data_IF_876856014865
#
_entry.id   IF_876856014865
#
_cell.length_a   1.000
_cell.length_b   1.000
_cell.length_c   1.000
_cell.angle_alpha   90.00
_cell.angle_beta   90.00
_cell.angle_gamma   90.00
#
_symmetry.space_group_name_H-M   'P 1'
#
loop_
_entity.id
_entity.type
_entity.pdbx_description
1 polymer ?
#
# COMPACT_ATOMS: atom_id res chain seq x y z
N UNK A 1 -51.38 22.83 20.91
CA UNK A 1 -50.75 23.96 21.27
C UNK A 1 -49.71 24.83 19.80
N UNK A 2 -50.21 26.17 20.27
CA UNK A 2 -49.97 27.10 19.15
C UNK A 2 -48.69 27.68 19.64
N UNK A 3 -47.26 27.48 18.89
CA UNK A 3 -46.27 28.29 19.35
C UNK A 3 -45.91 29.29 18.55
N UNK A 4 -46.07 30.66 18.42
CA UNK A 4 -45.63 31.59 18.26
C UNK A 4 -44.35 32.71 18.45
N UNK A 5 -44.07 33.18 17.58
CA UNK A 5 -42.23 33.64 17.55
C UNK A 5 -42.10 33.97 16.14
N UNK A 6 -40.91 34.55 16.13
CA UNK A 6 -40.47 35.13 14.75
C UNK A 6 -39.49 34.04 14.23
N UNK A 7 -40.04 33.23 13.67
CA UNK A 7 -39.18 32.08 13.31
C UNK A 7 -39.00 32.30 12.09
N UNK A 8 -38.07 32.26 11.18
CA UNK A 8 -38.10 31.24 9.54
C UNK A 8 -38.73 30.08 8.92
N UNK A 9 -39.07 30.28 7.61
CA UNK A 9 -39.73 29.18 7.85
C UNK A 9 -39.16 28.13 7.79
N UNK A 10 -37.83 27.69 7.52
CA UNK A 10 -36.81 26.51 7.82
C UNK A 10 -37.00 26.03 9.11
N UNK A 11 -37.09 26.94 10.15
CA UNK A 11 -37.00 27.09 11.83
C UNK A 11 -37.95 26.30 12.25
N UNK A 12 -39.41 27.09 11.70
CA UNK A 12 -40.89 26.68 12.00
C UNK A 12 -40.82 24.80 11.43
N UNK A 13 -40.47 24.90 10.23
CA UNK A 13 -39.86 23.30 10.04
C UNK A 13 -39.52 22.52 10.95
N UNK A 14 -38.54 22.83 11.50
CA UNK A 14 -37.52 22.02 11.94
C UNK A 14 -38.37 21.76 13.43
N UNK A 15 -38.54 22.94 13.71
CA UNK A 15 -39.37 22.46 14.99
C UNK A 15 -40.57 21.66 15.18
N UNK A 16 -41.35 22.06 13.74
CA UNK A 16 -42.65 21.09 13.88
C UNK A 16 -42.13 19.17 13.59
N UNK A 17 -40.55 19.39 13.29
CA UNK A 17 -40.44 17.94 12.94
C UNK A 17 -40.24 17.57 13.99
N UNK A 18 -39.40 18.24 15.00
CA UNK A 18 -38.63 17.82 16.38
C UNK A 18 -39.92 17.47 17.07
N UNK A 19 -41.61 18.40 17.57
CA UNK A 19 -42.41 18.45 18.09
C UNK A 19 -43.12 17.10 17.68
N UNK A 20 -42.78 16.70 16.63
CA UNK A 20 -43.96 15.51 15.85
C UNK A 20 -43.16 14.09 16.22
N UNK A 21 -41.65 14.37 16.91
CA UNK A 21 -40.87 12.95 16.85
C UNK A 21 -41.18 12.60 18.31
N UNK A 22 -42.15 13.98 19.19
CA UNK A 22 -42.10 13.57 20.92
C UNK A 22 -40.59 13.75 21.19
N UNK A 23 -40.69 13.38 22.76
CA UNK A 23 -39.67 13.78 23.67
C UNK A 23 -39.23 12.66 23.31
N UNK A 24 -37.51 12.22 22.97
CA UNK A 24 -37.02 11.35 22.86
C UNK A 24 -36.05 11.17 24.36
N UNK A 25 -36.39 9.72 24.82
CA UNK A 25 -36.02 9.56 26.35
C UNK A 25 -34.66 9.27 26.51
N UNK A 26 -33.73 9.93 25.94
CA UNK A 26 -32.23 9.76 25.17
C UNK A 26 -31.71 10.94 25.22
N UNK A 27 -30.74 11.97 26.09
CA UNK A 27 -29.89 12.63 25.16
C UNK A 27 -29.29 12.33 23.99
N UNK A 28 -29.54 12.91 22.94
CA UNK A 28 -28.88 12.78 21.71
C UNK A 28 -27.47 14.03 21.51
N UNK A 29 -25.90 13.06 21.65
CA UNK A 29 -25.17 14.13 21.55
C UNK A 29 -24.79 13.52 19.68
N UNK A 30 -24.34 15.44 19.28
CA UNK A 30 -23.86 14.68 17.75
C UNK A 30 -22.00 14.39 17.64
N UNK A 31 -22.35 13.41 17.17
CA UNK A 31 -20.81 12.75 17.33
C UNK A 31 -20.28 12.94 15.96
N UNK A 32 -20.80 13.06 15.02
CA UNK A 32 -20.27 13.67 13.58
C UNK A 32 -21.24 13.98 12.75
N UNK A 33 -20.90 15.35 11.75
CA UNK A 33 -22.10 15.89 10.99
C UNK A 33 -20.76 16.63 9.80
N UNK A 34 -20.94 15.84 9.06
CA UNK A 34 -19.86 16.62 7.55
C UNK A 34 -20.80 16.37 6.70
N UNK A 35 -21.50 17.89 5.67
CA UNK A 35 -21.93 17.99 4.68
C UNK A 35 -20.74 18.60 3.87
N UNK A 36 -21.40 17.25 2.55
CA UNK A 36 -20.13 17.69 1.26
C UNK A 36 -21.33 18.17 0.33
N UNK A 37 -21.63 19.13 -0.22
CA UNK A 37 -21.92 19.53 -1.51
C UNK A 37 -21.45 18.61 -2.65
N UNK A 38 -22.79 18.36 -3.67
CA UNK A 38 -22.05 17.25 -4.91
C UNK A 38 -20.59 18.16 -5.78
N UNK A 39 -20.80 19.13 -5.87
CA UNK A 39 -19.73 20.08 -6.76
C UNK A 39 -18.82 19.76 -5.91
N UNK A 40 -18.15 19.71 -4.50
CA UNK A 40 -17.18 19.72 -4.16
C UNK A 40 -16.26 18.73 -3.85
N UNK A 41 -17.71 17.69 -3.55
CA UNK A 41 -17.23 16.02 -3.91
C UNK A 41 -16.80 15.62 -5.04
N UNK A 42 -17.18 16.08 -6.39
CA UNK A 42 -16.95 15.98 -7.49
C UNK A 42 -15.62 16.28 -7.88
N UNK A 43 -15.09 17.46 -7.22
CA UNK A 43 -13.89 17.99 -7.07
C UNK A 43 -12.67 17.59 -6.51
N UNK A 44 -13.42 16.96 -5.16
CA UNK A 44 -12.25 16.02 -4.65
C UNK A 44 -11.75 14.81 -5.11
N UNK A 45 -12.41 14.21 -5.63
CA UNK A 45 -12.56 12.93 -6.10
C UNK A 45 -11.65 13.33 -7.35
N UNK A 46 -12.01 14.24 -8.35
CA UNK A 46 -10.94 14.20 -9.21
C UNK A 46 -9.52 14.39 -8.90
N UNK A 47 -9.36 15.73 -7.82
CA UNK A 47 -8.38 15.48 -7.36
C UNK A 47 -7.48 14.85 -6.93
N UNK A 48 -8.43 13.97 -6.75
CA UNK A 48 -7.48 13.09 -5.19
C UNK A 48 -7.38 11.92 -6.15
N UNK A 49 -7.91 11.61 -7.75
CA UNK A 49 -7.79 10.58 -8.45
C UNK A 49 -6.21 10.87 -9.33
N UNK A 50 -6.17 12.30 -9.56
CA UNK A 50 -5.10 13.00 -10.07
C UNK A 50 -3.49 12.82 -9.16
N UNK A 51 -3.84 12.87 -8.13
CA UNK A 51 -2.99 12.37 -7.12
C UNK A 51 -2.25 11.21 -6.61
N UNK A 52 -3.70 10.01 -6.93
CA UNK A 52 -3.08 8.42 -7.47
C UNK A 52 -2.75 8.49 -8.44
N UNK A 53 -2.11 8.94 -8.95
CA UNK A 53 -1.81 8.66 -10.75
C UNK A 53 -0.36 8.73 -10.98
N UNK A 54 -0.34 10.67 -10.05
CA UNK A 54 0.81 11.17 -10.43
C UNK A 54 1.58 10.45 -9.17
N UNK A 55 1.32 10.23 -7.94
CA UNK A 55 2.18 9.08 -6.92
C UNK A 55 2.26 7.74 -7.82
N UNK A 56 2.24 7.02 -7.98
CA UNK A 56 1.87 5.95 -8.95
C UNK A 56 2.63 6.50 -10.12
N UNK A 57 3.15 7.21 -10.82
CA UNK A 57 4.27 7.63 -11.85
C UNK A 57 5.06 7.74 -11.52
N UNK A 58 5.25 8.85 -10.36
CA UNK A 58 6.68 9.26 -9.49
C UNK A 58 7.38 7.85 -8.79
N UNK A 59 6.40 6.46 -8.50
CA UNK A 59 6.75 5.50 -8.03
C UNK A 59 7.02 5.11 -8.92
N UNK A 60 6.86 4.58 -10.27
CA UNK A 60 7.73 3.95 -11.27
C UNK A 60 8.93 4.56 -11.60
N UNK A 61 9.01 5.99 -11.73
CA UNK A 61 10.56 6.89 -12.39
C UNK A 61 11.19 6.07 -11.18
N UNK A 62 11.02 6.35 -9.87
CA UNK A 62 11.83 6.25 -8.52
C UNK A 62 12.40 4.54 -9.36
N UNK A 63 11.43 3.74 -9.28
CA UNK A 63 11.59 2.15 -9.98
C UNK A 63 13.28 1.94 -10.86
N UNK A 64 12.58 2.81 -11.88
CA UNK A 64 13.19 2.74 -13.75
C UNK A 64 14.69 3.04 -13.25
N UNK A 65 14.37 4.22 -12.04
CA UNK A 65 16.11 5.14 -12.10
C UNK A 65 16.99 4.39 -10.71
N UNK A 66 16.37 3.63 -9.98
CA UNK A 66 17.11 3.07 -8.64
C UNK A 66 17.31 1.70 -8.29
N UNK A 67 16.61 0.49 -9.34
CA UNK A 67 16.41 -0.68 -9.72
C UNK A 67 16.30 -0.92 -10.97
N UNK A 68 16.71 -0.02 -11.71
CA UNK A 68 16.52 -0.66 -13.59
C UNK A 68 16.10 -1.65 -13.65
N UNK A 69 16.17 -3.17 -14.07
CA UNK A 69 15.32 -4.28 -14.87
C UNK A 69 14.74 -5.18 -13.27
N UNK A 70 15.28 -5.27 -12.57
CA UNK A 70 14.76 -5.22 -11.28
C UNK A 70 13.32 -4.18 -10.89
N UNK A 71 13.32 -3.24 -11.18
CA UNK A 71 11.96 -2.17 -11.44
C UNK A 71 10.95 -2.80 -11.90
N UNK A 72 11.45 -3.16 -12.84
CA UNK A 72 10.17 -4.20 -14.04
C UNK A 72 9.42 -5.48 -12.75
N UNK A 73 9.96 -5.61 -12.01
CA UNK A 73 9.11 -6.98 -11.36
C UNK A 73 8.20 -6.21 -10.27
N UNK A 74 8.97 -5.34 -9.75
CA UNK A 74 8.17 -4.09 -8.50
C UNK A 74 7.06 -3.53 -9.30
N UNK A 75 7.24 -2.73 -10.74
CA UNK A 75 5.87 -2.39 -11.54
C UNK A 75 5.26 -3.39 -11.71
N UNK A 76 5.10 -4.54 -12.13
CA UNK A 76 3.98 -5.94 -12.43
C UNK A 76 3.53 -6.22 -10.84
N UNK A 77 4.28 -6.12 -9.81
CA UNK A 77 3.80 -6.21 -8.54
C UNK A 77 2.67 -5.26 -8.50
N UNK A 78 2.87 -3.84 -8.49
CA UNK A 78 2.23 -2.46 -8.23
C UNK A 78 1.11 -2.97 -9.23
N UNK A 79 1.42 -3.07 -10.65
CA UNK A 79 -0.06 -3.32 -11.73
C UNK A 79 -1.03 -4.42 -10.91
N UNK A 80 -0.06 -5.89 -10.36
CA UNK A 80 -1.02 -6.93 -10.34
C UNK A 80 -1.96 -6.71 -8.56
N UNK A 81 -1.24 -5.71 -7.94
CA UNK A 81 -1.98 -5.05 -6.54
C UNK A 81 -2.68 -4.10 -7.09
N UNK A 82 -2.50 -3.25 -8.07
CA UNK A 82 -3.79 -2.17 -8.21
C UNK A 82 -4.81 -2.93 -8.98
N UNK A 83 -5.19 -4.17 -9.93
CA UNK A 83 -5.88 -4.92 -10.32
C UNK A 83 -6.57 -5.39 -9.26
N UNK A 84 -6.14 -6.06 -8.09
CA UNK A 84 -6.76 -6.72 -7.01
C UNK A 84 -7.56 -6.17 -5.81
N UNK A 85 -6.76 -4.94 -6.02
CA UNK A 85 -7.32 -3.88 -5.16
C UNK A 85 -8.50 -3.23 -5.75
N UNK A 86 -8.43 -2.48 -6.64
CA UNK A 86 -9.97 -2.07 -7.43
C UNK A 86 -10.84 -3.33 -7.58
N UNK A 87 -10.54 -4.37 -8.30
CA UNK A 87 -11.63 -5.60 -8.16
C UNK A 87 -12.24 -5.26 -6.90
N UNK A 88 -11.26 -6.10 -5.99
CA UNK A 88 -12.35 -6.07 -4.53
C UNK A 88 -13.09 -4.42 -3.88
N UNK A 89 -12.76 -3.42 -4.61
CA UNK A 89 -13.04 -2.37 -4.23
C UNK A 89 -14.49 -2.80 -5.26
N UNK A 90 -14.22 -2.94 -6.69
CA UNK A 90 -15.49 -3.09 -7.11
C UNK A 90 -16.48 -3.69 -6.90
N UNK A 91 -16.30 -4.54 -5.84
CA UNK A 91 -16.93 -5.67 -5.96
C UNK A 91 -17.85 -5.43 -4.49
N UNK A 92 -16.86 -4.89 -3.64
CA UNK A 92 -17.36 -4.61 -2.15
C UNK A 92 -18.81 -3.32 -2.60
N UNK A 93 -18.21 -2.71 -3.73
CA UNK A 93 -18.98 -1.44 -3.90
C UNK A 93 -20.49 -1.62 -4.81
N UNK A 94 -20.38 -2.59 -5.32
CA UNK A 94 -21.77 -3.09 -6.19
C UNK A 94 -22.36 -4.07 -5.00
N UNK A 95 -21.72 -4.42 -3.78
CA UNK A 95 -22.95 -4.99 -2.96
C UNK A 95 -23.26 -4.06 -2.38
N UNK A 96 -22.96 -2.75 -2.01
CA UNK A 96 -23.54 -1.56 -1.56
C UNK A 96 -22.51 -1.87 -0.19
N UNK A 97 -21.87 -2.14 0.22
CA UNK A 97 -20.78 -2.47 1.27
C UNK A 97 -19.53 -1.51 1.42
N UNK A 98 -19.59 -0.35 0.57
CA UNK A 98 -18.62 0.22 0.94
C UNK A 98 -18.81 1.86 -0.20
N UNK A 99 -18.61 3.01 0.08
CA UNK A 99 -18.41 4.08 -0.70
C UNK A 99 -17.29 4.42 0.04
N UNK A 100 -16.22 4.81 -1.60
CA UNK A 100 -15.06 5.71 -1.13
C UNK A 100 -16.03 6.93 -0.82
N UNK A 101 -14.89 7.43 0.30
CA UNK A 101 -14.76 8.76 1.25
C UNK A 101 -13.68 9.59 0.75
N UNK A 102 -13.30 10.25 0.72
CA UNK A 102 -12.19 11.49 0.65
C UNK A 102 -10.72 10.92 1.83
N UNK A 103 -11.38 10.70 3.16
CA UNK A 103 -10.50 10.01 3.72
C UNK A 103 -10.11 8.45 3.01
N UNK A 104 -10.67 7.70 2.84
CA UNK A 104 -10.38 6.80 2.13
C UNK A 104 -9.43 6.25 0.64
N UNK A 105 -10.05 7.55 0.38
CA UNK A 105 -9.00 7.87 -1.13
C UNK A 105 -7.37 7.91 -0.73
N UNK A 106 -7.26 9.30 0.47
CA UNK A 106 -5.96 8.81 1.19
C UNK A 106 -5.36 7.70 1.57
N UNK A 107 -6.09 6.59 1.99
CA UNK A 107 -5.80 5.25 2.37
C UNK A 107 -5.55 4.26 1.52
N UNK A 108 -6.29 4.60 0.03
CA UNK A 108 -5.93 4.06 -1.68
C UNK A 108 -3.97 4.66 -2.31
N UNK A 109 -3.70 5.79 -1.49
CA UNK A 109 -3.09 6.73 -2.12
C UNK A 109 -1.74 6.10 -1.11
N UNK A 110 -1.90 5.70 0.06
CA UNK A 110 -0.69 5.49 0.97
C UNK A 110 -0.54 3.99 1.01
N UNK A 111 -1.45 2.80 0.49
CA UNK A 111 -1.45 1.44 0.42
C UNK A 111 -1.04 1.21 -0.86
N UNK A 112 -0.89 1.87 -2.27
CA UNK A 112 0.35 1.76 -3.50
C UNK A 112 1.54 2.19 -2.57
N UNK A 113 2.33 3.14 -1.60
CA UNK A 113 3.19 3.21 -1.58
C UNK A 113 3.69 2.17 -0.25
N UNK A 114 2.84 1.58 0.40
CA UNK A 114 3.35 0.70 1.13
C UNK A 114 3.41 -0.73 0.42
N UNK A 115 2.83 -1.24 -1.19
CA UNK A 115 2.62 -2.07 -1.75
C UNK A 115 3.82 -1.82 -2.26
N UNK A 116 4.55 -1.10 -2.85
CA UNK A 116 6.24 -0.63 -3.41
C UNK A 116 6.86 -1.24 -2.71
N UNK A 117 7.18 -0.87 -1.36
CA UNK A 117 7.73 -0.96 -0.23
C UNK A 117 7.71 -2.21 -0.01
N UNK A 118 6.93 -3.40 0.11
CA UNK A 118 6.78 -4.54 0.76
C UNK A 118 7.52 -5.00 -0.65
N UNK A 119 7.26 -4.87 -1.47
CA UNK A 119 8.26 -5.34 -2.75
C UNK A 119 9.84 -4.99 -2.89
N UNK A 120 10.10 -4.48 -2.61
CA UNK A 120 11.17 -3.33 -2.46
C UNK A 120 12.02 -4.37 -1.41
N UNK A 121 11.64 -4.13 -0.37
CA UNK A 121 12.42 -4.80 0.42
C UNK A 121 12.59 -6.34 0.41
N UNK A 122 11.96 -7.08 -0.53
CA UNK A 122 12.21 -8.87 -1.16
C UNK A 122 13.17 -8.45 -2.35
N UNK A 123 13.43 -8.07 -2.70
CA UNK A 123 14.56 -7.06 -3.69
C UNK A 123 15.65 -6.93 -3.18
N UNK A 124 15.42 -6.11 -1.89
CA UNK A 124 16.94 -5.71 -1.54
C UNK A 124 17.52 -6.59 -0.33
N UNK A 125 16.60 -7.98 0.28
CA UNK A 125 16.67 -8.97 1.14
C UNK A 125 17.85 -9.98 -0.31
N UNK A 126 17.14 -10.36 -1.31
CA UNK A 126 17.74 -10.72 -2.60
C UNK A 126 19.13 -10.22 -2.95
N UNK A 127 19.37 -8.80 -2.80
CA UNK A 127 20.87 -8.57 -3.30
C UNK A 127 21.37 -8.42 -2.00
N UNK A 128 20.99 -8.27 -1.22
CA UNK A 128 22.16 -8.47 0.11
C UNK A 128 22.31 -9.71 0.31
N UNK A 129 21.96 -11.05 0.20
CA UNK A 129 22.33 -12.60 -0.11
C UNK A 129 23.11 -12.71 -1.17
N UNK A 130 22.98 -11.81 -2.79
CA UNK A 130 24.24 -11.76 -3.66
C UNK A 130 25.54 -11.13 -3.10
N UNK A 131 25.36 -9.80 -2.53
CA UNK A 131 26.75 -9.47 -1.88
C UNK A 131 27.24 -10.37 -1.11
N UNK A 132 26.59 -10.95 -0.25
CA UNK A 132 27.06 -12.68 0.50
C UNK A 132 27.67 -13.36 -0.21
N UNK A 133 28.02 -13.32 -1.49
CA UNK A 133 28.59 -14.22 -2.41
C UNK A 133 28.08 -14.99 -2.45
N UNK A 134 26.73 -15.24 -2.43
CA UNK A 134 25.96 -16.41 -2.92
C UNK A 134 25.27 -16.42 -4.19
N UNK A 135 25.32 -17.64 -4.76
CA UNK A 135 24.53 -17.92 -5.97
C UNK A 135 23.11 -17.21 -6.52
N UNK A 136 23.36 -16.61 -7.59
CA UNK A 136 21.63 -16.13 -8.11
C UNK A 136 20.99 -16.94 -7.77
N UNK A 137 20.59 -17.83 -7.68
CA UNK A 137 19.79 -19.16 -7.72
C UNK A 137 19.38 -19.37 -6.10
N UNK A 138 20.75 -19.35 -5.17
CA UNK A 138 20.41 -19.76 -3.81
C UNK A 138 20.00 -17.98 -3.11
N UNK A 139 20.47 -17.19 -3.74
CA UNK A 139 19.84 -15.69 -3.60
C UNK A 139 18.72 -15.21 -3.55
N UNK A 140 18.02 -15.74 -4.60
CA UNK A 140 16.55 -15.80 -5.27
C UNK A 140 15.90 -16.30 -4.16
N UNK A 141 16.00 -17.78 -3.67
CA UNK A 141 15.53 -18.35 -2.82
C UNK A 141 15.52 -17.96 -1.31
N UNK A 142 16.64 -17.54 -1.10
CA UNK A 142 16.83 -17.29 0.57
C UNK A 142 16.26 -16.03 1.02
N UNK A 143 16.77 -14.82 -0.12
CA UNK A 143 16.51 -13.33 -0.33
C UNK A 143 14.73 -13.48 -0.16
N UNK A 144 14.39 -14.46 -1.29
CA UNK A 144 12.70 -13.87 -0.98
C UNK A 144 11.96 -14.58 -0.10
N UNK A 145 12.71 -15.63 0.95
CA UNK A 145 12.19 -15.88 1.85
C UNK A 145 12.22 -15.29 3.04
N UNK A 146 13.14 -14.71 3.29
CA UNK A 146 13.66 -13.61 4.44
C UNK A 146 13.07 -12.61 4.26
N UNK A 147 12.76 -11.94 3.08
CA UNK A 147 12.03 -10.40 2.83
C UNK A 147 10.65 -10.61 2.80
N UNK A 148 10.39 -11.94 2.57
CA UNK A 148 8.82 -12.29 2.80
C UNK A 148 8.38 -11.77 4.36
N UNK A 149 8.79 -12.81 5.10
CA UNK A 149 8.46 -12.78 6.38
C UNK A 149 9.23 -11.20 7.24
N UNK A 150 10.09 -10.41 7.00
CA UNK A 150 10.13 -8.67 7.30
C UNK A 150 9.09 -8.11 6.84
N UNK A 151 8.87 -8.33 5.26
CA UNK A 151 7.32 -7.86 5.13
C UNK A 151 6.15 -7.85 5.68
N UNK A 152 6.13 -9.23 5.76
CA UNK A 152 5.07 -9.73 6.15
C UNK A 152 4.59 -9.06 7.84
N UNK A 153 5.69 -9.55 8.83
CA UNK A 153 5.84 -8.58 9.97
C UNK A 153 5.60 -7.30 10.13
N UNK A 154 6.12 -6.89 9.52
CA UNK A 154 5.44 -5.05 9.04
C UNK A 154 4.39 -4.74 8.53
N UNK A 155 4.07 -5.50 7.76
CA UNK A 155 2.29 -5.18 7.49
C UNK A 155 1.06 -6.03 8.03
N UNK A 156 1.51 -6.98 9.57
CA UNK A 156 0.94 -7.24 11.02
C UNK A 156 0.32 -6.36 11.12
N UNK A 157 1.77 -5.67 11.72
CA UNK A 157 1.42 -3.89 12.44
C UNK A 157 0.55 -2.55 11.88
N UNK A 158 0.97 -2.76 10.53
CA UNK A 158 0.05 -2.01 9.68
C UNK A 158 -1.28 -2.28 9.39
N UNK A 159 -1.80 -3.80 9.58
CA UNK A 159 -2.41 -4.35 9.51
C UNK A 159 -3.92 -4.31 11.01
N UNK A 160 -2.94 -4.37 12.45
CA UNK A 160 -3.23 -4.16 13.50
C UNK A 160 -3.77 -2.97 13.49
N UNK A 161 -2.97 -1.51 12.99
CA UNK A 161 -3.30 -0.08 13.43
C UNK A 161 -4.43 -0.22 12.26
N UNK A 162 -4.55 -0.37 11.08
CA UNK A 162 -5.63 -0.32 10.06
C UNK A 162 -7.06 -1.00 10.99
N UNK A 163 -7.25 -2.09 11.24
CA UNK A 163 -8.05 -2.55 12.21
C UNK A 163 -9.02 -1.96 13.31
N UNK A 164 -7.77 -0.94 14.03
CA UNK A 164 -7.65 -0.49 15.07
C UNK A 164 -8.35 0.91 14.57
N UNK A 165 -8.20 1.48 13.99
CA UNK A 165 -8.86 2.65 13.03
C UNK A 165 -10.23 2.56 12.75
N UNK A 166 -10.67 0.89 12.26
CA UNK A 166 -11.86 0.56 11.52
C UNK A 166 -13.20 0.35 12.45
N UNK A 167 -12.40 -0.31 13.56
CA UNK A 167 -13.64 -0.69 14.66
C UNK A 167 -13.63 0.27 15.47
N UNK A 168 -12.82 1.11 16.14
CA UNK A 168 -12.60 2.22 17.47
C UNK A 168 -13.22 3.64 16.77
N UNK A 169 -12.95 4.16 15.32
CA UNK A 169 -13.31 5.37 14.90
C UNK A 169 -15.04 5.14 14.21
N UNK A 170 -14.94 6.43 14.02
CA UNK A 170 -16.38 6.87 13.97
C UNK A 170 -16.10 7.60 12.49
N UNK A 171 -16.97 7.85 11.26
CA UNK A 171 -17.00 8.61 9.89
C UNK A 171 -16.32 8.03 9.16
N UNK A 172 -15.44 9.75 8.97
CA UNK A 172 -14.09 9.71 7.60
C UNK A 172 -13.50 8.59 7.99
N UNK A 173 -12.43 8.21 9.01
CA UNK A 173 -11.53 7.83 9.45
C UNK A 173 -11.92 6.36 9.70
N UNK A 174 -13.05 5.88 9.72
CA UNK A 174 -13.23 4.34 9.49
C UNK A 174 -13.62 3.73 8.12
N UNK A 175 -13.47 4.94 7.37
CA UNK A 175 -13.56 4.68 5.85
C UNK A 175 -11.72 4.64 5.53
N UNK A 176 -11.15 5.19 6.09
CA UNK A 176 -8.97 5.24 5.78
C UNK A 176 -9.37 3.83 6.42
N UNK A 177 -9.62 3.57 7.82
CA UNK A 177 -8.74 2.47 8.24
C UNK A 177 -9.08 0.81 7.59
N UNK A 178 -10.79 0.94 6.70
CA UNK A 178 -10.89 -0.07 5.48
C UNK A 178 -10.31 -0.48 4.59
N UNK A 179 -9.78 0.77 4.13
CA UNK A 179 -9.45 0.92 3.00
C UNK A 179 -7.77 0.37 2.83
N UNK A 180 -6.98 0.84 4.01
CA UNK A 180 -5.71 0.38 4.69
C UNK A 180 -6.06 -0.86 5.10
N UNK A 181 -6.91 -1.29 5.50
CA UNK A 181 -6.60 -2.71 5.79
C UNK A 181 -6.97 -3.53 4.46
N UNK A 182 -7.84 -3.15 4.31
CA UNK A 182 -7.75 -4.62 2.16
C UNK A 182 -6.66 -4.25 1.63
N UNK A 183 -5.95 -3.10 1.70
CA UNK A 183 -4.75 -2.87 1.06
C UNK A 183 -3.41 -3.74 1.12
N UNK A 184 -3.76 -3.79 2.52
CA UNK A 184 -2.37 -4.43 3.33
C UNK A 184 -2.91 -5.96 3.13
N UNK A 185 -3.78 -6.71 2.97
CA UNK A 185 -4.30 -7.76 2.74
C UNK A 185 -4.10 -7.65 1.58
N UNK A 186 -4.56 -7.22 0.42
CA UNK A 186 -3.65 -7.09 -1.16
C UNK A 186 -2.43 -6.87 -1.46
N UNK A 187 -1.74 -6.25 -0.61
CA UNK A 187 0.00 -6.28 -0.41
C UNK A 187 0.18 -8.13 -0.33
N UNK A 188 -0.13 -8.18 0.70
CA UNK A 188 0.29 -10.14 1.24
C UNK A 188 0.17 -11.06 0.26
N UNK A 189 -1.20 -10.96 -0.59
CA UNK A 189 -1.82 -11.47 -1.76
C UNK A 189 -0.49 -11.31 -3.17
N UNK A 190 -0.08 -10.05 -3.50
CA UNK A 190 0.63 -9.53 -4.10
C UNK A 190 2.01 -9.98 -4.13
N UNK A 191 2.35 -9.85 -2.87
CA UNK A 191 3.55 -10.66 -2.49
C UNK A 191 3.94 -11.79 -2.54
N UNK A 192 2.98 -12.92 -2.19
CA UNK A 192 3.27 -14.19 -2.18
C UNK A 192 2.63 -14.53 -3.94
N UNK A 193 1.93 -13.94 -4.39
CA UNK A 193 1.63 -14.75 -5.46
C UNK A 193 2.34 -14.28 -6.95
N UNK A 194 2.99 -12.97 -7.02
CA UNK A 194 3.33 -12.52 -7.75
C UNK A 194 4.67 -11.97 -7.63
N UNK A 195 5.02 -11.26 -6.79
CA UNK A 195 6.32 -10.95 -6.17
C UNK A 195 7.49 -12.07 -5.77
N UNK A 196 7.10 -12.75 -5.64
CA UNK A 196 8.08 -14.41 -4.99
C UNK A 196 8.18 -15.17 -5.81
N UNK A 197 7.03 -15.35 -6.84
CA UNK A 197 7.78 -16.32 -7.90
C UNK A 197 8.53 -15.45 -9.36
N UNK A 198 8.50 -14.46 -9.33
CA UNK A 198 8.99 -13.32 -10.10
C UNK A 198 10.47 -13.43 -9.61
N UNK A 199 10.57 -13.21 -8.75
CA UNK A 199 11.98 -13.07 -8.02
C UNK A 199 12.87 -14.88 -8.26
N UNK A 200 12.11 -15.67 -7.84
CA UNK A 200 12.58 -17.50 -8.13
C UNK A 200 12.98 -17.20 -9.64
N UNK A 201 12.13 -16.66 -10.95
CA UNK A 201 12.14 -16.61 -11.85
C UNK A 201 13.61 -16.56 -12.70
N UNK A 202 13.55 -15.71 -11.69
CA UNK A 202 15.06 -14.45 -12.60
C UNK A 202 16.50 -15.24 -12.18
N UNK A 203 16.22 -16.08 -10.57
CA UNK A 203 17.19 -16.90 -10.29
C UNK A 203 17.78 -18.04 -11.25
N UNK A 204 16.69 -18.41 -12.39
CA UNK A 204 16.87 -19.35 -13.02
C UNK A 204 17.55 -19.15 -14.27
N UNK A 205 19.05 -18.37 -14.25
CA UNK A 205 19.87 -17.64 -15.30
C UNK A 205 19.15 -16.05 -16.21
N UNK A 206 18.17 -15.65 -15.71
CA UNK A 206 18.37 -14.25 -16.43
C UNK A 206 18.86 -13.07 -15.87
N UNK A 207 19.08 -13.51 -14.61
CA UNK A 207 19.88 -12.27 -14.01
C UNK A 207 21.68 -12.31 -14.37
N UNK A 208 21.61 -14.14 -14.35
CA UNK A 208 23.27 -14.29 -14.66
C UNK A 208 23.86 -14.03 -16.28
N UNK A 209 22.99 -13.87 -17.19
CA UNK A 209 23.13 -13.67 -18.67
C UNK A 209 23.00 -11.98 -18.98
N UNK A 210 22.41 -11.55 -18.16
CA UNK A 210 23.09 -9.78 -18.46
C UNK A 210 22.66 -8.80 -16.91
N UNK A 211 23.46 -8.90 -15.94
CA UNK A 211 23.73 -8.75 -14.70
C UNK A 211 23.67 -7.31 -14.38
N UNK A 212 24.13 -6.35 -15.56
CA UNK A 212 23.96 -4.77 -15.48
C UNK A 212 22.63 -4.57 -16.08
N UNK A 213 21.97 -5.13 -16.95
CA UNK A 213 20.09 -5.10 -16.76
C UNK A 213 19.59 -4.98 -15.85
N UNK A 214 20.01 -5.84 -15.68
CA UNK A 214 19.52 -5.98 -13.50
C UNK A 214 19.48 -5.72 -12.31
N UNK A 215 20.65 -4.65 -12.56
CA UNK A 215 20.99 -3.86 -11.84
C UNK A 215 21.87 -3.99 -10.29
N UNK A 216 22.06 -5.64 -10.94
CA UNK A 216 23.08 -6.46 -9.73
C UNK A 216 24.13 -6.30 -9.83
N UNK A 217 24.77 -6.11 -11.13
CA UNK A 217 26.37 -6.52 -11.44
C UNK A 217 27.47 -5.94 -10.19
N UNK A 218 27.25 -4.47 -9.69
CA UNK A 218 28.24 -3.65 -8.12
C UNK A 218 27.92 -4.84 -7.38
N UNK A 219 26.81 -5.52 -6.84
CA UNK A 219 26.56 -6.34 -5.82
C UNK A 219 27.39 -8.05 -6.41
N UNK A 220 27.69 -8.24 -6.96
CA UNK A 220 27.92 -9.43 -7.44
C UNK A 220 29.64 -9.17 -7.72
N UNK A 221 30.46 -7.88 -7.64
CA UNK A 221 31.39 -7.81 -8.36
C UNK A 221 31.88 -7.25 -6.71
N UNK A 222 30.89 -6.41 -5.72
CA UNK A 222 31.55 -6.66 -3.81
C UNK A 222 31.79 -8.24 -3.73
N UNK A 223 30.65 -9.34 -4.31
CA UNK A 223 30.92 -10.36 -3.61
C UNK A 223 32.31 -10.78 -3.32
N UNK A 224 32.85 -10.56 -4.88
CA UNK A 224 34.32 -11.39 -5.41
C UNK A 224 35.51 -10.13 -4.54
N UNK A 225 35.39 -9.25 -4.36
CA UNK A 225 36.63 -8.29 -2.91
C UNK A 225 37.55 -8.85 -2.35
N UNK A 226 36.67 -9.93 -1.24
CA UNK A 226 37.10 -10.34 -0.44
C UNK A 226 37.48 -11.88 -0.18
N UNK A 227 37.09 -12.16 -1.34
CA UNK A 227 38.06 -13.85 -1.70
C UNK A 227 39.61 -13.21 -2.38
N UNK A 228 39.70 -11.90 -2.94
CA UNK A 228 41.25 -11.47 -3.77
C UNK A 228 42.04 -11.04 -2.52
N UNK A 229 41.61 -10.30 -1.94
CA UNK A 229 42.19 -10.12 -1.08
C UNK A 229 43.12 -11.18 0.13
N UNK A 230 41.76 -12.16 0.50
CA UNK A 230 42.68 -13.59 1.28
C UNK A 230 43.71 -14.39 0.87
N UNK A 231 43.58 -13.68 -0.92
CA UNK A 231 44.46 -14.82 -1.46
C UNK A 231 45.86 -13.71 -1.41
N UNK A 232 45.97 -13.09 -1.83
CA UNK A 232 46.95 -12.19 -1.72
C UNK A 232 47.99 -11.92 -0.36
N UNK A 233 47.16 -12.02 0.97
CA UNK A 233 47.82 -12.47 2.02
C UNK A 233 48.43 -13.17 2.14
N UNK A 234 48.24 -14.22 1.76
CA UNK A 234 48.17 -15.75 1.71
C UNK A 234 50.19 -16.00 1.17
N UNK A 235 50.48 -15.51 -0.18
CA UNK A 235 51.11 -15.32 -0.97
C UNK A 235 52.56 -14.04 -0.09
N UNK A 236 52.55 -13.47 0.87
CA UNK A 236 53.12 -12.36 1.28
C UNK A 236 54.04 -13.14 2.57
N UNK A 237 53.89 -14.28 3.14
CA UNK A 237 53.35 -15.04 4.31
C UNK A 237 54.43 -16.49 3.87
N UNK A 238 55.08 -17.00 2.67
CA UNK A 238 55.38 -18.33 2.46
C UNK A 238 56.53 -17.65 1.68
#
# INVERSE_FOLDING_TARGET
VSITGNYSLEEAKSFKTVLESGALPVTLEYSESSYVGPTLGQDSLMQGLVAVVVGFILILAYLFVFYQGMGLITAGALLTFGIVYLGIFAALSSMGLFALSLSGLAGVVLTIGMAADSTILVLERFREELRAGKSVRTASISGSKHGIMTALDAGVVSLISALGLFFLTTGSARGFGLTLALGVLCSFFTLLMFTTPAIRLLGRGAVEKNPGFWGVKADMEEAKKPAASAVKGGEQDA
#
